data_IF_046448005247
#
_entry.id   IF_046448005247
#
_cell.length_a   1.000
_cell.length_b   1.000
_cell.length_c   1.000
_cell.angle_alpha   90.00
_cell.angle_beta   90.00
_cell.angle_gamma   90.00
#
_symmetry.space_group_name_H-M   'P 1'
#
loop_
_entity.id
_entity.type
_entity.pdbx_description
1 polymer ?
#
# COMPACT_ATOMS: atom_id res chain seq x y z
N UNK A 1 -18.95 -3.18 4.99
CA UNK A 1 -18.95 -3.88 6.75
C UNK A 1 -17.42 -3.92 6.51
N UNK A 2 -16.52 -3.26 7.72
CA UNK A 2 -15.49 -3.61 8.23
C UNK A 2 -15.40 -4.48 9.76
N UNK A 3 -14.74 -5.57 9.71
CA UNK A 3 -14.58 -6.10 10.73
C UNK A 3 -13.19 -6.73 11.16
N UNK A 4 -12.10 -6.39 12.20
CA UNK A 4 -11.02 -6.46 12.66
C UNK A 4 -11.09 -7.28 14.13
N UNK A 5 -9.96 -7.93 14.24
CA UNK A 5 -9.53 -8.33 15.38
C UNK A 5 -8.35 -7.73 15.54
N UNK A 6 -7.51 -7.20 16.54
CA UNK A 6 -6.44 -7.19 16.74
C UNK A 6 -5.98 -6.81 18.23
N UNK A 7 -4.95 -7.26 18.39
CA UNK A 7 -4.53 -7.65 19.78
C UNK A 7 -2.85 -7.20 19.46
N UNK A 8 -2.65 -6.17 20.70
CA UNK A 8 -0.99 -5.47 21.13
C UNK A 8 -0.69 -6.56 22.27
N UNK A 9 0.53 -6.53 22.33
CA UNK A 9 1.87 -6.87 23.28
C UNK A 9 1.20 -8.06 24.29
N UNK A 10 1.32 -9.15 23.19
CA UNK A 10 0.98 -10.49 23.76
C UNK A 10 2.32 -11.30 23.97
N UNK A 11 3.74 -11.13 24.98
CA UNK A 11 4.31 -11.59 24.87
C UNK A 11 5.55 -10.89 23.84
N UNK A 12 6.06 -12.07 22.99
CA UNK A 12 7.03 -11.34 22.19
C UNK A 12 6.66 -10.79 20.44
N UNK A 13 4.82 -11.10 20.54
CA UNK A 13 3.66 -10.60 19.86
C UNK A 13 3.19 -9.49 20.37
N UNK A 14 4.14 -8.18 19.14
CA UNK A 14 4.02 -7.13 19.27
C UNK A 14 2.55 -6.38 18.81
N UNK A 15 2.01 -7.23 17.51
CA UNK A 15 0.63 -6.74 16.96
C UNK A 15 0.61 -8.18 16.40
N UNK A 16 -0.87 -7.94 16.41
CA UNK A 16 -1.50 -9.15 15.97
C UNK A 16 -3.02 -8.70 14.92
N UNK A 17 -2.96 -8.64 14.06
CA UNK A 17 -4.36 -8.13 13.24
C UNK A 17 -4.75 -8.84 12.24
N UNK A 18 -6.27 -9.48 12.33
CA UNK A 18 -7.09 -10.13 11.53
C UNK A 18 -8.16 -9.13 10.80
N UNK A 19 -8.74 -9.63 9.83
CA UNK A 19 -9.62 -9.02 9.08
C UNK A 19 -9.23 -7.86 8.49
N UNK A 20 -10.06 -6.21 8.61
CA UNK A 20 -9.62 -4.75 8.17
C UNK A 20 -8.63 -4.57 9.13
N UNK A 21 -7.92 -4.29 8.35
CA UNK A 21 -6.28 -3.45 9.02
C UNK A 21 -5.78 -2.67 7.95
N UNK A 22 -4.59 -1.74 8.56
CA UNK A 22 -3.78 -0.74 7.67
C UNK A 22 -2.27 -1.53 7.88
N UNK A 23 -0.81 -1.34 7.39
CA UNK A 23 0.08 -1.67 7.30
C UNK A 23 0.79 0.17 6.88
N UNK A 24 1.66 0.13 7.94
CA UNK A 24 2.43 1.42 8.04
C UNK A 24 3.92 1.08 7.83
N UNK A 25 4.77 1.81 6.85
CA UNK A 25 6.52 1.63 6.92
C UNK A 25 7.40 2.75 6.63
N UNK A 26 8.22 2.86 7.24
CA UNK A 26 9.04 3.85 6.60
C UNK A 26 8.45 5.51 6.51
N UNK A 27 9.02 5.59 5.86
CA UNK A 27 8.34 7.08 5.21
C UNK A 27 7.14 7.18 4.15
N UNK A 28 6.64 5.85 3.93
CA UNK A 28 5.48 5.76 2.71
C UNK A 28 5.99 5.52 1.18
N UNK A 29 7.31 5.80 1.21
CA UNK A 29 7.53 5.60 -0.27
C UNK A 29 7.67 3.69 -0.36
N UNK A 30 8.02 3.06 0.00
CA UNK A 30 7.73 1.12 -0.74
C UNK A 30 6.33 1.15 -0.41
N UNK A 31 5.67 1.46 1.27
CA UNK A 31 4.21 1.28 1.74
C UNK A 31 3.79 1.76 2.52
N UNK A 32 2.33 2.40 2.38
CA UNK A 32 1.57 2.72 3.33
C UNK A 32 -0.04 2.39 2.63
N UNK A 33 -0.59 1.86 3.58
CA UNK A 33 -1.85 1.81 3.85
C UNK A 33 -2.60 3.00 4.47
N UNK A 34 -3.74 3.18 4.78
CA UNK A 34 -4.88 4.20 4.84
C UNK A 34 -4.10 5.65 4.58
N UNK A 35 -5.31 6.68 5.01
CA UNK A 35 -4.77 7.93 4.29
C UNK A 35 -3.56 8.42 4.81
N UNK A 36 -2.59 9.15 3.93
CA UNK A 36 -1.80 10.01 3.77
C UNK A 36 -1.97 11.81 3.99
N UNK A 37 -1.91 12.40 4.72
CA UNK A 37 -1.87 13.75 4.96
C UNK A 37 -0.92 14.09 4.12
N UNK A 38 -1.39 15.02 3.45
CA UNK A 38 -0.31 16.02 2.81
C UNK A 38 0.45 17.19 3.40
N UNK A 39 1.59 17.56 3.20
CA UNK A 39 1.97 18.38 3.66
C UNK A 39 1.24 19.38 4.37
N UNK A 40 0.98 19.80 5.71
CA UNK A 40 0.44 20.85 6.28
C UNK A 40 1.55 22.37 6.71
N UNK A 41 1.11 23.47 7.38
CA UNK A 41 1.51 24.12 8.09
C UNK A 41 2.55 23.70 9.24
N UNK A 42 2.21 22.79 9.60
CA UNK A 42 3.18 22.24 10.98
C UNK A 42 4.43 21.45 10.53
N UNK A 43 5.12 22.10 10.92
CA UNK A 43 6.98 21.59 10.79
C UNK A 43 6.93 19.72 10.94
N UNK A 44 6.43 19.64 12.38
CA UNK A 44 6.17 18.13 12.12
C UNK A 44 5.57 17.34 11.34
N UNK A 45 4.84 17.73 9.85
CA UNK A 45 4.29 17.18 9.32
C UNK A 45 4.72 16.58 8.33
N UNK A 46 6.49 16.65 8.16
CA UNK A 46 7.38 16.54 6.89
C UNK A 46 7.65 15.37 7.38
N UNK A 47 7.72 14.94 8.22
CA UNK A 47 8.07 13.46 8.90
C UNK A 47 6.71 12.62 8.82
N UNK A 48 7.06 11.18 7.99
CA UNK A 48 5.69 10.17 8.93
C UNK A 48 5.83 9.53 9.84
N UNK A 49 5.23 9.14 10.99
CA UNK A 49 5.11 8.26 11.51
C UNK A 49 4.99 6.47 11.18
N UNK A 50 5.38 5.79 11.17
CA UNK A 50 4.98 4.60 10.84
C UNK A 50 4.37 4.19 12.15
N UNK A 51 3.62 3.28 12.16
CA UNK A 51 2.65 2.52 12.98
C UNK A 51 3.22 0.82 13.24
N UNK A 52 3.52 0.59 11.97
CA UNK A 52 3.58 -0.91 11.67
C UNK A 52 1.98 -1.06 11.47
N UNK A 53 1.51 -2.20 12.20
CA UNK A 53 -0.04 -3.04 11.80
C UNK A 53 -1.01 -1.76 12.29
N UNK A 54 -2.01 -2.03 12.29
CA UNK A 54 -2.74 -0.87 13.11
C UNK A 54 -4.87 -1.98 12.45
N UNK A 55 -5.48 -1.64 13.52
CA UNK A 55 -6.69 -1.99 13.11
C UNK A 55 -7.50 -1.00 12.27
N UNK A 56 -8.24 -1.05 11.14
CA UNK A 56 -8.83 -0.38 10.42
C UNK A 56 -10.37 0.37 10.93
N UNK A 57 -10.38 1.43 11.31
CA UNK A 57 -11.63 2.17 11.86
C UNK A 57 -12.44 3.11 11.48
N UNK A 58 -12.42 3.24 9.95
CA UNK A 58 -12.41 4.35 9.00
C UNK A 58 -13.98 3.78 7.83
N UNK A 59 -14.54 4.98 7.68
CA UNK A 59 -15.57 4.75 7.18
C UNK A 59 -15.50 4.78 5.08
N UNK A 60 -13.72 4.68 5.07
CA UNK A 60 -13.15 4.54 3.41
C UNK A 60 -13.06 3.07 3.40
N UNK A 61 -14.09 3.08 2.22
CA UNK A 61 -13.88 1.40 1.44
C UNK A 61 -12.92 1.07 0.90
N UNK A 62 -11.85 1.82 0.91
CA UNK A 62 -10.36 1.38 -0.57
C UNK A 62 -9.20 1.65 0.32
N UNK A 63 -8.97 2.29 1.39
CA UNK A 63 -7.97 2.29 2.15
C UNK A 63 -7.23 1.45 3.49
N UNK A 64 -7.99 0.07 3.10
CA UNK A 64 -7.23 -0.81 4.13
C UNK A 64 -7.26 -2.20 3.40
N UNK A 65 -6.27 -3.04 4.09
CA UNK A 65 -6.03 -4.48 4.27
C UNK A 65 -6.85 -5.13 4.30
N UNK A 66 -7.50 -6.49 4.04
CA UNK A 66 -8.17 -7.47 4.46
C UNK A 66 -7.56 -8.75 4.60
N UNK A 67 -7.76 -9.44 5.91
CA UNK A 67 -6.88 -10.70 5.28
C UNK A 67 -5.96 -11.07 7.04
N UNK A 68 -4.67 -10.87 7.27
CA UNK A 68 -3.98 -10.62 8.22
C UNK A 68 -2.06 -10.73 8.06
N UNK A 69 -2.12 -9.79 9.60
CA UNK A 69 -0.55 -9.15 9.81
C UNK A 69 -0.42 -10.00 11.24
N UNK A 70 1.23 -9.99 11.17
CA UNK A 70 1.39 -10.10 12.48
C UNK A 70 3.23 -9.49 12.97
N UNK A 71 3.07 -8.57 13.62
CA UNK A 71 4.49 -8.43 13.90
C UNK A 71 5.50 -8.95 15.36
N UNK A 72 6.34 -9.46 15.14
CA UNK A 72 6.83 -10.30 16.21
C UNK A 72 8.58 -9.78 16.61
N UNK A 73 8.86 -9.37 18.12
CA UNK A 73 9.66 -8.44 18.69
C UNK A 73 10.90 -9.73 18.97
N UNK A 74 12.01 -9.74 18.32
CA UNK A 74 13.02 -10.45 18.92
C UNK A 74 14.00 -9.58 19.39
N UNK A 75 14.39 -8.99 20.39
CA UNK A 75 15.74 -8.03 21.06
C UNK A 75 15.23 -7.01 20.49
N UNK A 76 16.11 -6.69 19.84
CA UNK A 76 16.09 -5.24 19.37
C UNK A 76 15.50 -5.09 17.45
N UNK A 77 15.54 -6.04 17.51
CA UNK A 77 14.83 -6.72 15.86
C UNK A 77 12.87 -7.10 16.04
N UNK A 78 12.34 -6.35 15.17
CA UNK A 78 10.83 -6.39 14.68
C UNK A 78 10.49 -6.75 13.41
N UNK A 79 9.94 -7.62 12.81
CA UNK A 79 9.81 -8.58 12.29
C UNK A 79 8.62 -8.47 12.22
N UNK A 80 7.82 -7.77 11.13
CA UNK A 80 6.21 -7.75 10.39
C UNK A 80 6.01 -8.59 9.12
N UNK A 81 5.35 -9.39 9.33
CA UNK A 81 4.49 -9.57 7.70
C UNK A 81 3.20 -9.45 7.96
N UNK A 82 2.79 -9.66 6.30
CA UNK A 82 1.31 -9.58 6.41
C UNK A 82 0.57 -10.07 5.08
N UNK A 83 -0.33 -10.18 4.66
CA UNK A 83 -1.47 -10.37 3.50
C UNK A 83 -2.63 -9.99 3.73
N UNK A 84 -2.98 -9.86 2.29
CA UNK A 84 -4.09 -8.90 1.96
C UNK A 84 -5.16 -9.53 0.66
N UNK A 85 -6.13 -10.05 0.77
CA UNK A 85 -6.64 -10.52 -0.47
C UNK A 85 -8.17 -9.82 -0.46
N UNK A 86 -8.46 -8.91 -1.22
CA UNK A 86 -9.95 -7.96 -1.43
C UNK A 86 -10.41 -7.72 -2.66
N UNK A 87 -11.59 -7.76 -2.66
CA UNK A 87 -12.29 -7.27 -3.97
C UNK A 87 -12.09 -5.85 -3.95
N UNK A 88 -11.91 -4.95 -5.15
CA UNK A 88 -11.78 -3.50 -5.36
C UNK A 88 -12.93 -3.41 -6.68
N UNK A 89 -13.51 -1.97 -6.61
CA UNK A 89 -14.11 -1.71 -7.61
C UNK A 89 -13.46 -1.40 -8.81
N UNK A 90 -13.70 -1.40 -10.09
CA UNK A 90 -12.99 -0.88 -11.30
C UNK A 90 -13.94 -0.70 -12.61
N UNK A 91 -12.99 0.31 -13.04
CA UNK A 91 -13.97 0.36 -14.47
C UNK A 91 -13.79 -0.65 -15.34
N UNK A 92 -14.84 -1.81 -15.80
CA UNK A 92 -14.20 -2.68 -16.61
C UNK A 92 -14.93 -2.03 -17.90
N UNK A 93 -13.71 -2.27 -18.53
CA UNK A 93 -13.83 -2.73 -20.16
C UNK A 93 -14.68 -3.48 -20.67
N UNK A 94 -15.83 -3.63 -20.94
CA UNK A 94 -16.75 -4.20 -22.21
C UNK A 94 -16.46 -4.15 -23.28
N UNK A 95 -15.85 -5.37 -23.66
CA UNK A 95 -15.55 -5.06 -25.30
C UNK A 95 -16.40 -5.52 -26.07
N UNK A 96 -17.14 -4.91 -26.93
CA UNK A 96 -18.35 -5.45 -27.72
C UNK A 96 -18.01 -6.30 -28.45
N UNK A 97 -18.44 -7.74 -28.47
CA UNK A 97 -18.41 -9.07 -28.87
C UNK A 97 -19.20 -9.08 -29.68
N UNK A 98 -19.97 -7.87 -30.33
CA UNK A 98 -20.80 -8.73 -31.25
C UNK A 98 -20.48 -8.22 -32.23
N UNK A 99 -20.36 -9.94 -32.95
CA UNK A 99 -19.60 -10.03 -34.67
C UNK A 99 -18.34 -10.44 -34.86
N UNK A 100 -17.74 -10.74 -33.49
CA UNK A 100 -16.44 -11.97 -33.07
C UNK A 100 -16.76 -13.31 -33.67
N UNK A 101 -15.34 -13.33 -34.48
CA UNK A 101 -15.84 -15.49 -33.89
C UNK A 101 -15.74 -16.27 -32.72
N UNK A 102 -16.30 -17.01 -32.52
CA UNK A 102 -15.95 -17.89 -31.03
C UNK A 102 -14.76 -17.95 -30.46
N UNK A 103 -13.53 -18.40 -31.84
CA UNK A 103 -12.43 -18.09 -31.46
C UNK A 103 -11.25 -17.20 -30.67
N UNK A 104 -12.09 -15.60 -31.54
CA UNK A 104 -11.50 -14.52 -30.82
C UNK A 104 -12.17 -14.14 -29.21
N UNK A 105 -13.26 -14.55 -29.64
CA UNK A 105 -14.12 -14.67 -27.53
C UNK A 105 -13.38 -15.33 -26.69
N UNK A 106 -12.91 -16.15 -27.56
CA UNK A 106 -12.27 -17.31 -26.43
C UNK A 106 -10.58 -16.76 -26.13
N UNK A 107 -10.08 -16.09 -27.16
CA UNK A 107 -9.10 -15.36 -26.56
C UNK A 107 -8.91 -13.91 -25.99
N UNK A 108 -10.13 -13.30 -26.10
CA UNK A 108 -10.48 -12.29 -24.95
C UNK A 108 -10.74 -12.50 -23.16
N UNK A 109 -11.55 -13.99 -23.54
CA UNK A 109 -11.90 -14.40 -22.18
C UNK A 109 -10.25 -15.17 -21.81
N UNK A 110 -9.12 -15.51 -22.72
CA UNK A 110 -8.11 -15.84 -22.14
C UNK A 110 -7.62 -14.57 -21.56
N UNK A 111 -7.56 -13.56 -22.03
CA UNK A 111 -7.10 -12.26 -21.67
C UNK A 111 -7.03 -11.83 -20.52
N UNK A 112 -8.19 -11.96 -20.09
CA UNK A 112 -8.79 -11.63 -18.39
C UNK A 112 -9.29 -10.48 -18.48
N UNK A 113 -10.03 -9.96 -17.19
CA UNK A 113 -10.49 -8.27 -17.17
C UNK A 113 -9.77 -7.18 -17.68
N UNK A 114 -10.20 -6.19 -18.56
CA UNK A 114 -9.42 -5.26 -18.67
C UNK A 114 -10.02 -3.92 -18.11
N UNK A 115 -9.34 -3.21 -17.50
CA UNK A 115 -9.49 -2.11 -16.71
C UNK A 115 -9.01 -0.70 -17.43
N UNK A 116 -9.88 0.69 -17.10
CA UNK A 116 -9.27 2.12 -17.30
C UNK A 116 -8.81 2.42 -15.96
N UNK A 117 -9.38 2.20 -15.29
CA UNK A 117 -9.34 2.85 -13.92
C UNK A 117 -9.59 2.13 -12.68
N UNK A 118 -9.21 2.29 -11.91
CA UNK A 118 -9.77 1.85 -10.92
C UNK A 118 -10.64 2.85 -9.54
N UNK A 119 -12.11 2.41 -9.28
CA UNK A 119 -12.32 3.19 -8.87
C UNK A 119 -12.28 2.97 -7.01
N UNK A 120 -12.35 4.91 -7.02
CA UNK A 120 -11.83 4.69 -5.25
C UNK A 120 -13.53 5.41 -4.46
N UNK A 121 -14.23 5.47 -5.13
CA UNK A 121 -15.64 6.77 -4.43
C UNK A 121 -16.51 5.58 -4.16
N UNK A 122 -16.58 4.40 -3.86
CA UNK A 122 -17.59 3.25 -3.29
C UNK A 122 -19.24 3.22 -4.00
N UNK A 123 -19.68 4.27 -4.78
CA UNK A 123 -20.78 4.76 -5.13
C UNK A 123 -20.97 3.59 -5.99
N UNK A 124 -22.35 3.02 -5.65
CA UNK A 124 -22.79 2.08 -6.08
C UNK A 124 -24.47 2.17 -6.95
N UNK A 125 -24.75 3.62 -6.97
CA UNK A 125 -25.84 4.19 -7.22
C UNK A 125 -26.42 3.55 -8.52
N UNK A 126 -25.92 3.54 -9.86
CA UNK A 126 -26.23 3.34 -11.38
C UNK A 126 -25.95 1.82 -12.34
N UNK A 127 -26.54 1.41 -12.56
CA UNK A 127 -26.23 -0.11 -13.55
C UNK A 127 -24.43 -0.37 -13.70
N UNK A 128 -24.08 0.89 -14.62
CA UNK A 128 -22.51 0.74 -14.57
C UNK A 128 -21.75 0.46 -13.21
N UNK A 129 -21.97 1.61 -12.20
CA UNK A 129 -21.24 1.36 -11.12
C UNK A 129 -21.54 -0.04 -10.50
N UNK A 130 -22.99 -0.74 -10.09
CA UNK A 130 -23.28 -1.90 -9.71
C UNK A 130 -21.94 -2.81 -10.21
N UNK A 131 -22.05 -3.07 -11.81
CA UNK A 131 -21.08 -3.92 -12.47
C UNK A 131 -19.35 -3.65 -12.42
N UNK A 132 -19.15 -2.51 -12.16
CA UNK A 132 -17.84 -1.90 -11.58
C UNK A 132 -17.52 -2.59 -10.18
N UNK A 133 -18.71 -3.18 -9.48
CA UNK A 133 -18.52 -3.13 -7.76
C UNK A 133 -17.64 -4.51 -7.81
N UNK A 134 -16.83 -4.96 -7.03
CA UNK A 134 -16.16 -5.70 -6.46
C UNK A 134 -15.28 -6.82 -7.76
N UNK A 135 -15.01 -5.96 -8.88
CA UNK A 135 -14.93 -6.74 -10.55
C UNK A 135 -13.48 -6.84 -10.54
N UNK A 136 -13.22 -6.22 -9.75
CA UNK A 136 -11.16 -6.81 -9.33
C UNK A 136 -10.75 -7.54 -7.94
N UNK A 137 -10.21 -8.32 -8.24
CA UNK A 137 -8.87 -9.09 -7.19
C UNK A 137 -8.01 -8.43 -7.10
N UNK A 138 -7.58 -8.07 -5.68
CA UNK A 138 -6.36 -7.54 -5.40
C UNK A 138 -5.95 -8.00 -4.56
N UNK A 139 -4.32 -8.31 -4.76
CA UNK A 139 -4.01 -9.58 -3.51
C UNK A 139 -2.60 -8.39 -2.95
N UNK A 140 -2.14 -8.19 -2.02
CA UNK A 140 -0.87 -7.53 -1.29
C UNK A 140 -0.61 -8.70 -0.50
N UNK A 141 1.03 -8.54 0.11
CA UNK A 141 2.42 -9.14 0.95
C UNK A 141 3.14 -8.62 0.62
N UNK A 142 3.80 -8.94 2.21
CA UNK A 142 4.65 -8.14 2.31
C UNK A 142 5.32 -8.70 3.80
N UNK A 143 6.62 -7.59 4.22
CA UNK A 143 7.28 -7.44 5.14
C UNK A 143 7.72 -6.39 5.72
N UNK A 144 8.03 -6.31 6.80
CA UNK A 144 9.18 -4.99 7.23
C UNK A 144 10.41 -5.76 8.10
N UNK A 145 11.78 -5.64 8.07
CA UNK A 145 12.39 -5.91 9.30
C UNK A 145 12.87 -4.92 10.08
N UNK A 146 12.73 -4.48 10.95
CA UNK A 146 13.38 -3.34 11.59
C UNK A 146 14.14 -3.69 12.92
N UNK A 147 15.82 -2.86 12.91
CA UNK A 147 16.41 -2.85 14.22
C UNK A 147 16.42 -1.37 14.83
N UNK A 148 16.06 -1.60 15.77
CA UNK A 148 15.54 -0.68 16.71
C UNK A 148 16.28 -0.42 17.88
N UNK A 149 17.10 0.73 17.87
CA UNK A 149 17.72 0.99 19.57
C UNK A 149 16.88 2.17 19.70
N UNK A 150 17.75 3.08 20.98
CA UNK A 150 16.81 4.09 21.13
C UNK A 150 16.95 5.19 20.70
N UNK A 151 18.45 5.54 19.97
CA UNK A 151 18.21 6.69 18.87
C UNK A 151 18.48 6.80 17.43
N UNK A 152 18.73 5.39 17.29
CA UNK A 152 18.81 4.84 15.66
C UNK A 152 17.19 3.69 15.23
N UNK A 153 16.81 3.73 14.45
CA UNK A 153 15.77 2.79 13.70
C UNK A 153 16.41 2.68 12.57
N UNK A 154 16.58 1.49 12.04
CA UNK A 154 16.65 1.10 10.43
C UNK A 154 16.09 0.01 9.71
N UNK A 155 15.33 0.20 8.96
CA UNK A 155 14.10 -0.92 8.07
C UNK A 155 14.47 -1.42 6.93
N UNK A 156 13.96 -2.32 6.35
CA UNK A 156 13.70 -3.11 5.12
C UNK A 156 12.05 -3.43 5.25
N UNK A 157 11.97 -3.06 3.95
CA UNK A 157 10.58 -3.26 3.38
C UNK A 157 10.62 -4.35 2.12
N UNK A 158 9.83 -5.23 2.39
CA UNK A 158 9.48 -5.69 0.89
C UNK A 158 7.99 -6.25 0.23
N UNK A 159 7.58 -5.42 -0.73
CA UNK A 159 6.11 -5.91 -0.71
C UNK A 159 6.00 -6.10 -2.13
N UNK A 160 4.84 -7.12 -2.36
CA UNK A 160 4.48 -8.03 -3.56
C UNK A 160 2.46 -7.59 -3.72
N UNK A 161 2.37 -7.25 -4.88
CA UNK A 161 1.20 -6.47 -5.20
C UNK A 161 0.31 -7.31 -6.67
N UNK A 162 -0.91 -7.91 -6.43
CA UNK A 162 -0.96 -8.76 -8.13
C UNK A 162 -2.42 -7.70 -7.92
N UNK A 163 -3.08 -7.74 -9.07
CA UNK A 163 -4.04 -7.27 -9.44
C UNK A 163 -4.80 -8.19 -10.76
N UNK A 164 -5.95 -8.80 -10.59
CA UNK A 164 -6.31 -9.26 -11.14
C UNK A 164 -7.19 -9.05 -12.41
N UNK A 165 -6.55 -8.19 -12.88
CA UNK A 165 -7.11 -7.00 -14.39
C UNK A 165 -5.29 -6.64 -14.95
N UNK A 166 -6.14 -6.43 -16.50
CA UNK A 166 -5.16 -5.79 -17.25
C UNK A 166 -5.41 -4.35 -17.51
N UNK A 167 -4.52 -3.13 -17.03
CA UNK A 167 -4.75 -1.92 -17.27
C UNK A 167 -4.51 -1.26 -18.80
N UNK A 168 -5.97 -1.45 -19.47
CA UNK A 168 -5.74 -0.81 -20.59
C UNK A 168 -6.32 0.86 -20.68
N UNK A 169 -5.48 1.26 -20.81
CA UNK A 169 -5.16 3.16 -20.80
C UNK A 169 -4.48 3.18 -21.83
N UNK A 170 -5.00 4.73 -22.66
CA UNK A 170 -4.62 5.39 -23.64
C UNK A 170 -3.31 6.25 -23.11
N UNK A 171 -2.36 5.86 -24.25
CA UNK A 171 -0.40 6.28 -23.97
C UNK A 171 -0.73 7.77 -24.19
N UNK A 172 -0.95 8.72 -23.23
CA UNK A 172 -0.67 9.77 -22.99
C UNK A 172 0.91 10.15 -23.13
N UNK A 173 1.13 11.61 -23.69
CA UNK A 173 3.14 11.95 -23.28
C UNK A 173 3.31 11.49 -21.85
N UNK A 174 2.11 12.48 -20.94
CA UNK A 174 2.39 12.47 -19.62
C UNK A 174 2.19 11.02 -18.31
N UNK A 175 1.63 9.97 -19.73
CA UNK A 175 1.21 8.78 -18.24
C UNK A 175 2.26 7.61 -18.99
N UNK A 176 2.71 7.56 -19.98
CA UNK A 176 4.00 6.92 -20.40
C UNK A 176 4.88 5.84 -19.24
N UNK A 177 4.91 6.39 -18.38
CA UNK A 177 5.88 5.93 -17.53
C UNK A 177 5.10 5.63 -16.20
N UNK A 178 3.76 5.42 -16.53
CA UNK A 178 2.75 4.91 -15.78
C UNK A 178 3.25 3.12 -15.53
N UNK A 179 3.34 2.45 -14.89
CA UNK A 179 3.37 1.23 -14.55
C UNK A 179 1.61 0.51 -14.99
N UNK A 180 1.94 -0.04 -15.82
CA UNK A 180 0.41 -0.93 -15.94
C UNK A 180 0.56 -2.49 -15.59
N UNK A 181 1.78 -2.91 -15.37
CA UNK A 181 1.66 -4.24 -15.17
C UNK A 181 0.67 -4.68 -13.56
N UNK A 182 -0.02 -6.32 -13.90
CA UNK A 182 -0.83 -6.65 -13.08
C UNK A 182 -0.35 -7.24 -12.18
N UNK A 183 1.39 -7.20 -11.78
CA UNK A 183 2.06 -7.43 -10.78
C UNK A 183 3.48 -6.39 -10.24
N UNK A 184 3.55 -6.55 -9.54
CA UNK A 184 4.73 -5.38 -8.67
C UNK A 184 4.98 -5.68 -7.49
N UNK A 185 6.64 -5.74 -7.56
CA UNK A 185 7.08 -5.57 -6.69
C UNK A 185 7.68 -4.56 -5.80
N UNK A 186 7.93 -4.34 -4.75
CA UNK A 186 9.02 -3.38 -4.09
C UNK A 186 9.96 -3.33 -3.08
N UNK A 187 10.68 -2.75 -3.32
CA UNK A 187 11.66 -3.05 -2.09
C UNK A 187 12.04 -1.25 -1.39
N UNK A 188 12.11 -1.73 -0.34
CA UNK A 188 12.72 -0.05 0.13
C UNK A 188 13.56 -0.33 2.00
N UNK A 189 14.42 0.67 1.85
CA UNK A 189 15.05 0.41 2.97
C UNK A 189 14.87 2.45 3.80
N UNK A 190 14.37 2.12 5.36
CA UNK A 190 14.39 3.19 5.61
C UNK A 190 15.35 3.83 7.46
N UNK A 191 15.14 4.72 7.43
CA UNK A 191 16.14 4.81 8.87
C UNK A 191 15.21 6.42 9.24
N UNK A 192 15.47 6.37 10.57
CA UNK A 192 15.43 7.16 11.58
C UNK A 192 16.55 7.58 12.73
N UNK A 193 17.19 8.47 12.72
CA UNK A 193 18.51 8.56 13.82
C UNK A 193 18.24 9.93 14.18
N UNK A 194 18.20 9.92 15.63
CA UNK A 194 18.05 11.20 16.46
C UNK A 194 19.58 11.17 17.08
N UNK A 195 20.08 12.53 16.96
CA UNK A 195 21.86 12.61 17.40
C UNK A 195 21.43 14.03 17.93
N UNK A 196 21.97 14.04 19.18
CA UNK A 196 21.13 15.76 20.24
C UNK A 196 19.92 16.32 20.12
N UNK A 197 19.49 17.14 19.14
CA UNK A 197 18.62 17.94 19.20
C UNK A 197 18.19 17.52 17.18
N UNK A 198 19.16 16.79 16.60
CA UNK A 198 18.60 16.59 15.33
C UNK A 198 17.93 15.09 15.45
N UNK A 199 16.91 15.00 14.01
CA UNK A 199 16.43 13.92 14.07
C UNK A 199 15.98 13.72 12.63
N UNK A 200 17.27 12.79 11.94
CA UNK A 200 17.29 12.70 10.46
C UNK A 200 16.75 11.47 10.12
N UNK A 201 15.92 11.68 8.91
CA UNK A 201 14.61 10.65 8.26
C UNK A 201 14.77 10.12 6.88
N UNK A 202 14.84 9.33 6.81
CA UNK A 202 14.62 8.86 5.23
C UNK A 202 14.10 7.83 4.74
N UNK A 203 13.83 7.37 3.32
CA UNK A 203 13.51 6.15 2.69
C UNK A 203 13.81 6.23 1.25
N UNK A 204 14.24 5.09 0.89
CA UNK A 204 14.73 5.06 -0.59
C UNK A 204 13.80 3.84 -0.81
N UNK A 205 13.30 3.85 -2.04
CA UNK A 205 12.23 2.44 -2.24
C UNK A 205 12.40 2.46 -4.57
N UNK A 206 12.67 0.92 -4.11
CA UNK A 206 12.43 0.68 -5.85
C UNK A 206 11.11 -0.24 -6.21
N UNK A 207 10.59 0.19 -7.08
CA UNK A 207 10.30 -0.88 -7.74
C UNK A 207 10.64 -1.57 -8.43
N UNK A 208 10.37 -3.11 -9.10
CA UNK A 208 11.19 -4.09 -9.76
C UNK A 208 10.95 -3.55 -11.12
N UNK A 209 11.12 -2.87 -12.12
CA UNK A 209 10.97 -3.33 -13.75
C UNK A 209 10.69 -1.77 -13.61
N UNK A 210 10.43 -0.73 -12.48
CA UNK A 210 9.63 0.75 -12.69
C UNK A 210 10.65 1.56 -11.97
N UNK A 211 10.13 2.72 -11.45
CA UNK A 211 10.65 3.77 -11.36
C UNK A 211 12.16 3.38 -9.76
N UNK A 212 12.24 4.43 -8.99
CA UNK A 212 13.33 4.49 -7.94
C UNK A 212 13.08 5.62 -7.24
N UNK A 213 12.29 6.28 -5.56
CA UNK A 213 12.04 6.83 -5.12
C UNK A 213 13.11 7.05 -4.01
N UNK A 214 13.20 8.16 -3.19
CA UNK A 214 14.41 8.78 -2.17
C UNK A 214 13.34 9.99 -1.71
N UNK A 215 13.36 10.04 -0.45
CA UNK A 215 13.33 10.99 0.21
C UNK A 215 14.17 10.96 1.51
N UNK A 216 14.38 12.12 2.12
CA UNK A 216 15.64 12.39 3.63
C UNK A 216 15.01 14.16 3.77
N UNK A 217 14.70 14.20 5.06
CA UNK A 217 14.75 15.08 5.87
C UNK A 217 15.48 15.36 7.48
N UNK A 218 15.52 16.81 7.55
CA UNK A 218 15.77 16.35 9.14
C UNK A 218 15.20 17.69 9.70
N UNK A 219 14.69 17.10 11.17
CA UNK A 219 13.86 18.62 12.18
C UNK A 219 14.97 18.78 13.57
N UNK A 220 15.00 19.79 13.59
CA UNK A 220 16.02 20.75 14.74
C UNK A 220 15.53 21.22 15.52
N UNK A 221 15.34 20.54 17.12
CA UNK A 221 14.85 21.12 18.16
C UNK A 221 15.66 22.34 18.16
N UNK A 222 15.40 23.02 18.40
CA UNK A 222 16.53 24.57 18.70
C UNK A 222 15.57 24.88 20.65
N UNK A 223 16.75 25.02 20.98
CA UNK A 223 16.96 25.10 22.42
C UNK A 223 16.09 26.80 22.79
N UNK A 224 15.23 26.80 23.40
CA UNK A 224 14.82 27.96 23.73
C UNK A 224 15.51 28.66 24.83
N UNK A 225 15.97 29.80 24.55
CA UNK A 225 17.15 30.66 25.63
C UNK A 225 15.91 31.48 25.89
#
# INVERSE_FOLDING_TARGET
YSAHLFLRDRGKFKQIALGDYQAQFGQGLTFWSGRAFGKGADILMIKRSATGLRPYASVDETLFLRGGGLTYELGKFEITGFYSYKKIDGNVIIQDTSGLAQEEIEAINQEGLSISSLQQTGFHRTPNELEDKDAITQQQMGGHVAYKTRSLNIGATGIFSKIDAKFERSLQPYSQFRNQESEQAKVGLDYNWIYRNFNFFGEVSQSIDAGKAITSGAIVMLDPK
#
